data_IF_190943887906
#
_entry.id   IF_190943887906
#
_cell.length_a   1.000
_cell.length_b   1.000
_cell.length_c   1.000
_cell.angle_alpha   90.00
_cell.angle_beta   90.00
_cell.angle_gamma   90.00
#
_symmetry.space_group_name_H-M   'P 1'
#
loop_
_entity.id
_entity.type
_entity.pdbx_description
1 polymer ?
#
# COMPACT_ATOMS: atom_id res chain seq x y z
N UNK A 1 14.42 22.03 -23.42
CA UNK A 1 14.60 20.67 -23.38
C UNK A 1 15.24 20.83 -21.98
N UNK A 2 14.77 20.26 -21.00
CA UNK A 2 15.22 20.17 -19.70
C UNK A 2 15.63 18.63 -19.75
N UNK A 3 17.04 18.27 -19.38
CA UNK A 3 17.57 16.71 -19.15
C UNK A 3 16.81 16.32 -18.10
N UNK A 4 16.17 15.13 -18.32
CA UNK A 4 15.48 14.56 -17.90
C UNK A 4 16.20 13.07 -17.18
N UNK A 5 17.50 13.05 -17.46
CA UNK A 5 18.45 12.20 -16.63
C UNK A 5 19.03 12.12 -15.51
N UNK A 6 18.00 12.35 -14.08
CA UNK A 6 18.10 12.22 -12.95
C UNK A 6 18.69 10.89 -12.42
N UNK A 7 20.04 10.59 -12.52
CA UNK A 7 19.83 9.06 -12.27
C UNK A 7 18.70 8.27 -11.28
N UNK A 8 17.92 7.76 -11.30
CA UNK A 8 17.51 7.27 -10.72
C UNK A 8 18.09 6.13 -9.36
N UNK A 9 18.75 7.02 -8.69
CA UNK A 9 19.51 6.40 -7.55
C UNK A 9 18.47 6.27 -6.42
N UNK A 10 18.34 4.93 -6.10
CA UNK A 10 17.38 4.27 -4.56
C UNK A 10 18.67 4.84 -4.15
N UNK A 11 18.11 5.28 -2.92
CA UNK A 11 18.32 5.92 -1.84
C UNK A 11 18.58 4.29 -1.27
N UNK A 12 19.80 4.39 0.18
CA UNK A 12 19.98 3.51 0.96
C UNK A 12 18.65 3.24 1.60
N UNK A 13 17.56 4.08 1.74
CA UNK A 13 16.47 3.56 2.44
C UNK A 13 15.23 3.64 1.55
N UNK A 14 15.53 2.64 0.28
CA UNK A 14 14.65 2.82 -0.78
C UNK A 14 13.50 3.66 -1.26
N UNK A 15 13.76 5.06 -1.04
CA UNK A 15 12.92 6.00 -1.73
C UNK A 15 13.53 6.22 -2.33
N UNK A 16 12.95 6.84 -3.88
CA UNK A 16 13.71 7.89 -4.89
C UNK A 16 14.06 9.11 -4.34
N UNK A 17 15.59 9.33 -4.61
CA UNK A 17 15.90 10.50 -4.48
C UNK A 17 14.75 11.43 -5.15
N UNK A 18 14.27 12.89 -3.55
CA UNK A 18 13.06 13.49 -4.40
C UNK A 18 13.61 14.79 -4.28
N UNK A 19 13.46 15.77 -5.49
CA UNK A 19 13.89 17.40 -5.63
C UNK A 19 13.34 18.04 -4.59
N UNK A 20 12.27 17.72 -3.30
CA UNK A 20 11.57 18.23 -2.42
C UNK A 20 13.14 18.13 -1.53
N UNK A 21 13.43 18.74 -0.83
CA UNK A 21 14.60 18.91 0.44
C UNK A 21 13.86 18.25 1.60
N UNK A 22 12.64 19.08 1.79
CA UNK A 22 11.84 18.39 3.02
C UNK A 22 11.68 16.41 3.02
N UNK A 23 10.85 16.42 2.08
CA UNK A 23 10.21 14.79 1.90
C UNK A 23 11.54 14.42 1.73
N UNK A 24 12.60 14.36 1.22
CA UNK A 24 13.80 14.08 1.65
C UNK A 24 14.64 13.61 2.66
N UNK A 25 14.43 14.98 3.29
CA UNK A 25 14.48 14.54 5.05
C UNK A 25 13.84 13.80 5.67
N UNK A 26 12.53 13.72 5.29
CA UNK A 26 11.70 12.95 6.22
C UNK A 26 12.10 11.13 5.68
N UNK A 27 12.62 11.24 4.70
CA UNK A 27 12.42 9.37 4.29
C UNK A 27 14.16 9.32 5.16
N UNK A 28 15.13 10.09 4.96
CA UNK A 28 16.68 9.59 4.94
C UNK A 28 16.45 9.60 6.73
N UNK A 29 15.45 9.96 7.88
CA UNK A 29 15.86 10.36 9.13
C UNK A 29 14.53 9.34 9.29
N UNK A 30 13.49 9.49 8.51
CA UNK A 30 12.18 8.08 9.69
C UNK A 30 11.59 6.89 9.64
N UNK A 31 12.77 6.68 8.23
CA UNK A 31 12.38 5.54 7.12
C UNK A 31 12.61 4.26 8.39
N UNK A 32 12.37 3.10 8.36
CA UNK A 32 12.73 1.83 9.17
C UNK A 32 12.26 0.84 8.62
N UNK A 33 12.86 0.57 7.02
CA UNK A 33 11.97 -0.65 6.24
C UNK A 33 13.04 -2.15 6.66
N UNK A 34 12.48 -2.94 6.86
CA UNK A 34 13.22 -3.98 7.00
C UNK A 34 14.11 -4.71 5.85
N UNK A 35 14.63 -5.69 6.14
CA UNK A 35 16.04 -6.08 5.02
C UNK A 35 14.94 -7.16 3.84
N UNK A 36 13.45 -7.46 3.96
CA UNK A 36 12.66 -7.95 3.00
C UNK A 36 12.43 -6.70 2.33
N UNK A 37 11.73 -5.76 2.69
CA UNK A 37 10.96 -4.63 2.07
C UNK A 37 12.25 -4.16 1.21
N UNK A 38 12.97 -3.89 1.71
CA UNK A 38 14.41 -3.05 1.16
C UNK A 38 14.54 -3.73 -0.20
N UNK A 39 14.89 -5.47 -0.21
CA UNK A 39 14.62 -5.80 -1.28
C UNK A 39 13.75 -6.10 -2.55
N UNK A 40 12.42 -5.97 -1.64
CA UNK A 40 11.15 -6.47 -2.63
C UNK A 40 10.86 -4.86 -3.02
N UNK A 41 11.15 -3.35 -2.24
CA UNK A 41 11.73 -2.63 -3.34
C UNK A 41 12.44 -2.43 -4.49
N UNK A 42 13.69 -2.94 -4.16
CA UNK A 42 14.54 -2.86 -5.36
C UNK A 42 14.38 -4.23 -6.48
N UNK A 43 13.82 -5.10 -6.11
CA UNK A 43 13.10 -5.91 -7.16
C UNK A 43 11.99 -5.42 -7.73
N UNK A 44 10.91 -4.94 -7.46
CA UNK A 44 9.86 -4.59 -8.04
C UNK A 44 9.92 -3.45 -8.83
N UNK A 45 10.96 -2.16 -8.30
CA UNK A 45 11.59 -1.30 -9.15
C UNK A 45 11.55 -1.34 -10.43
N UNK A 46 12.51 -2.87 -10.62
CA UNK A 46 12.67 -3.19 -12.50
C UNK A 46 11.53 -3.16 -13.08
N UNK A 47 10.19 -3.48 -12.72
CA UNK A 47 9.22 -4.07 -13.00
C UNK A 47 8.36 -2.55 -14.30
N UNK A 48 8.16 -2.84 -15.19
CA UNK A 48 7.83 -1.58 -16.21
C UNK A 48 6.53 -1.18 -15.27
N UNK A 49 5.92 -1.75 -14.51
CA UNK A 49 4.87 -1.18 -13.75
C UNK A 49 5.16 -0.61 -12.15
N UNK A 50 6.46 -0.13 -11.92
CA UNK A 50 6.92 -0.20 -10.76
C UNK A 50 6.83 1.75 -10.26
N UNK A 51 5.44 2.34 -11.34
CA UNK A 51 4.54 3.48 -10.79
C UNK A 51 3.36 2.65 -9.63
N UNK A 52 3.13 1.68 -9.78
CA UNK A 52 2.29 0.88 -8.85
C UNK A 52 2.44 0.82 -7.49
N UNK A 53 3.97 0.80 -7.48
CA UNK A 53 4.36 0.75 -5.52
C UNK A 53 3.63 2.15 -5.00
N UNK A 54 3.30 1.76 -3.90
CA UNK A 54 3.13 1.99 -2.33
C UNK A 54 4.27 2.70 -2.36
N UNK A 55 4.43 4.45 -1.41
CA UNK A 55 5.50 4.95 -1.25
C UNK A 55 6.39 4.64 0.46
N UNK A 56 7.56 4.68 0.76
CA UNK A 56 7.88 3.59 1.69
C UNK A 56 7.15 4.17 3.32
N UNK A 57 7.00 5.53 2.78
CA UNK A 57 6.58 6.51 4.12
C UNK A 57 5.05 6.25 4.22
N UNK A 58 4.55 5.93 3.36
CA UNK A 58 2.66 5.70 3.66
C UNK A 58 2.89 4.29 4.11
N UNK A 59 3.54 2.81 3.65
CA UNK A 59 3.60 1.67 4.45
C UNK A 59 3.98 1.85 5.63
N UNK A 60 5.19 2.40 6.31
CA UNK A 60 5.41 2.65 7.39
C UNK A 60 4.34 3.26 8.23
N UNK A 61 3.68 4.07 8.02
CA UNK A 61 2.65 4.75 8.34
C UNK A 61 1.54 3.64 8.94
N UNK A 62 0.90 3.12 7.73
CA UNK A 62 0.02 1.90 8.01
C UNK A 62 0.43 0.87 8.99
N UNK A 63 1.73 0.08 8.78
CA UNK A 63 2.64 -0.49 9.89
C UNK A 63 1.99 0.19 11.16
N UNK A 64 2.58 1.47 11.21
CA UNK A 64 1.91 1.90 12.70
C UNK A 64 0.94 1.92 13.09
N UNK A 65 -0.39 2.26 12.31
CA UNK A 65 -1.47 2.34 12.53
C UNK A 65 -1.72 0.98 13.02
N UNK A 66 -1.67 -0.18 12.32
CA UNK A 66 -1.93 -1.53 12.25
C UNK A 66 -1.64 -2.04 13.70
N UNK A 67 -0.36 -1.62 14.34
CA UNK A 67 0.50 -2.20 15.65
C UNK A 67 -0.30 -0.89 16.66
N UNK A 68 -0.24 0.20 16.51
CA UNK A 68 -1.16 0.94 17.42
C UNK A 68 -2.86 0.49 17.82
N UNK A 69 -3.51 0.13 16.98
CA UNK A 69 -4.73 -0.41 17.26
C UNK A 69 -4.77 -1.92 17.34
N UNK A 70 -3.43 -2.68 17.30
CA UNK A 70 -3.42 -4.01 17.82
C UNK A 70 -4.25 -4.64 16.71
N UNK A 71 -3.80 -4.49 15.33
CA UNK A 71 -4.66 -5.57 14.42
C UNK A 71 -4.54 -6.72 14.39
N UNK A 72 -5.32 -7.60 14.37
CA UNK A 72 -5.06 -8.88 13.91
C UNK A 72 -5.09 -9.57 13.05
N UNK A 73 -6.56 -9.37 12.06
CA UNK A 73 -7.34 -9.62 10.82
C UNK A 73 -7.31 -8.16 9.93
N UNK A 74 -6.72 -8.50 8.91
CA UNK A 74 -6.18 -7.41 7.89
C UNK A 74 -6.64 -7.87 6.21
N UNK A 75 -7.30 -7.12 5.58
CA UNK A 75 -7.72 -7.46 4.27
C UNK A 75 -7.01 -6.50 3.35
N UNK A 76 -5.77 -6.90 2.50
CA UNK A 76 -5.30 -5.90 1.48
C UNK A 76 -6.18 -6.16 0.21
N UNK A 77 -6.55 -5.15 -0.51
CA UNK A 77 -7.16 -5.42 -1.99
C UNK A 77 -6.16 -4.79 -2.69
N UNK A 78 -5.41 -5.52 -4.17
CA UNK A 78 -4.52 -4.77 -4.95
C UNK A 78 -2.90 -5.30 -4.20
N UNK A 79 -2.81 -6.63 -4.06
CA UNK A 79 -1.57 -7.07 -3.92
C UNK A 79 -0.23 -6.66 -4.91
N UNK A 80 -0.15 -6.51 -5.90
CA UNK A 80 0.74 -6.15 -6.62
C UNK A 80 2.15 -7.09 -6.38
N UNK A 81 3.08 -6.46 -6.34
CA UNK A 81 4.31 -7.04 -5.60
C UNK A 81 4.39 -7.82 -4.52
N UNK A 82 3.67 -7.32 -3.65
CA UNK A 82 2.90 -7.68 -2.13
C UNK A 82 3.48 -6.62 -1.10
N UNK A 83 3.64 -5.31 -1.58
CA UNK A 83 4.59 -4.49 -0.82
C UNK A 83 3.77 -3.95 0.94
N UNK A 84 2.51 -3.71 0.65
CA UNK A 84 1.63 -3.64 1.07
C UNK A 84 1.51 -4.55 2.21
N UNK A 85 0.65 -5.86 1.87
CA UNK A 85 0.88 -7.64 2.62
C UNK A 85 1.80 -7.70 3.65
N UNK A 86 2.97 -7.47 2.80
CA UNK A 86 4.40 -7.80 3.51
C UNK A 86 4.21 -6.29 5.04
N UNK A 87 4.53 -5.43 4.67
CA UNK A 87 4.42 -4.31 5.41
C UNK A 87 3.76 -4.40 6.80
N UNK A 88 1.90 -5.15 6.34
CA UNK A 88 1.14 -5.46 7.29
C UNK A 88 1.53 -6.44 8.24
N UNK A 89 1.82 -7.13 7.51
CA UNK A 89 2.06 -8.70 7.80
C UNK A 89 3.31 -8.66 9.02
N UNK A 90 4.44 -7.73 8.88
CA UNK A 90 5.59 -7.64 9.98
C UNK A 90 5.03 -7.18 10.91
N UNK A 91 4.21 -6.18 11.31
CA UNK A 91 3.63 -5.89 12.55
C UNK A 91 2.59 -6.82 13.28
N UNK A 92 1.74 -7.65 12.42
CA UNK A 92 0.61 -8.10 13.23
C UNK A 92 1.58 -9.19 14.30
N UNK A 93 0.65 -9.20 15.39
CA UNK A 93 1.49 -10.57 16.05
C UNK A 93 0.99 -11.65 15.18
N UNK A 94 2.10 -13.09 16.32
CA UNK A 94 1.91 -14.11 15.66
C UNK A 94 1.21 -14.77 15.15
N UNK A 95 -0.28 -14.66 16.05
CA UNK A 95 -1.45 -15.02 15.31
C UNK A 95 -2.23 -14.58 14.16
N UNK A 96 -1.60 -13.11 13.91
CA UNK A 96 -2.26 -12.57 12.65
C UNK A 96 -2.36 -12.75 11.48
N UNK A 97 -3.42 -12.45 10.75
CA UNK A 97 -3.72 -12.92 9.46
C UNK A 97 -4.18 -11.53 8.52
N UNK A 98 -3.10 -11.37 7.39
CA UNK A 98 -3.76 -10.56 6.14
C UNK A 98 -4.33 -11.45 5.14
N UNK A 99 -5.42 -11.06 4.70
CA UNK A 99 -6.03 -11.52 3.32
C UNK A 99 -5.56 -10.51 2.14
N UNK A 100 -4.96 -11.28 1.25
CA UNK A 100 -4.22 -10.72 0.23
C UNK A 100 -5.06 -10.86 -1.22
N UNK A 101 -5.56 -9.76 -1.57
CA UNK A 101 -6.63 -10.10 -2.70
C UNK A 101 -5.92 -9.68 -4.00
N UNK A 102 -5.99 -10.18 -5.00
CA UNK A 102 -5.39 -9.82 -6.33
C UNK A 102 -6.32 -10.47 -7.38
N UNK A 103 -6.69 -10.10 -8.57
CA UNK A 103 -7.07 -10.46 -9.97
C UNK A 103 -6.29 -10.93 -10.19
N UNK A 104 -4.80 -11.10 -10.55
CA UNK A 104 -3.62 -12.01 -11.10
C UNK A 104 -2.45 -12.53 -9.83
N UNK A 105 -2.03 -13.86 -10.46
CA UNK A 105 -1.31 -14.21 -9.62
C UNK A 105 0.26 -14.09 -10.05
N UNK A 106 0.30 -13.23 -11.25
CA UNK A 106 1.78 -12.63 -12.23
C UNK A 106 2.70 -12.37 -10.99
N UNK A 107 3.38 -11.82 -10.09
CA UNK A 107 3.87 -11.28 -9.31
C UNK A 107 3.89 -12.02 -7.94
N UNK A 108 2.95 -13.20 -7.95
CA UNK A 108 3.11 -13.94 -7.01
C UNK A 108 4.37 -14.72 -6.23
N UNK A 109 5.19 -15.70 -7.57
CA UNK A 109 5.93 -16.27 -7.28
C UNK A 109 7.24 -15.66 -7.19
N UNK A 110 7.79 -14.72 -8.33
CA UNK A 110 8.61 -14.17 -8.52
C UNK A 110 8.99 -12.50 -7.46
N UNK A 111 8.36 -12.27 -6.34
CA UNK A 111 7.83 -11.11 -5.79
C UNK A 111 7.41 -11.53 -4.80
N UNK A 112 6.20 -11.61 -4.43
CA UNK A 112 5.24 -11.82 -3.00
C UNK A 112 6.04 -12.69 -2.22
N UNK A 113 6.13 -14.09 -3.16
CA UNK A 113 6.44 -15.52 -2.21
C UNK A 113 8.03 -15.13 -1.14
N UNK A 114 8.91 -14.67 -2.04
CA UNK A 114 10.06 -14.78 -1.68
C UNK A 114 10.58 -13.54 -0.78
N UNK A 115 9.70 -12.20 -0.90
CA UNK A 115 9.39 -11.21 0.26
C UNK A 115 8.71 -11.87 1.46
N UNK A 116 8.17 -12.08 1.47
CA UNK A 116 7.16 -12.59 2.59
C UNK A 116 7.88 -14.17 3.35
N UNK A 117 8.70 -14.87 2.77
CA UNK A 117 9.50 -15.71 3.02
C UNK A 117 11.04 -14.89 3.89
N UNK A 118 11.39 -13.78 3.48
CA UNK A 118 12.42 -13.29 3.82
C UNK A 118 11.84 -12.37 5.34
N UNK A 119 11.08 -11.99 5.34
CA UNK A 119 10.56 -11.69 6.50
C UNK A 119 9.85 -12.53 7.74
N UNK A 120 9.65 -14.05 6.82
CA UNK A 120 9.45 -15.19 7.78
C UNK A 120 7.63 -14.77 8.20
N UNK A 121 7.34 -14.34 7.19
CA UNK A 121 5.79 -13.80 7.70
C UNK A 121 4.54 -14.46 6.81
N UNK A 122 5.39 -15.43 5.65
CA UNK A 122 4.77 -16.09 4.84
C UNK A 122 3.25 -16.87 5.19
N UNK A 123 3.53 -17.35 6.13
CA UNK A 123 2.35 -18.05 7.09
C UNK A 123 1.74 -17.29 7.68
N UNK A 124 1.57 -16.02 7.49
CA UNK A 124 0.45 -14.90 7.93
C UNK A 124 -0.32 -14.44 6.85
N UNK A 125 0.14 -14.63 5.16
CA UNK A 125 -0.21 -14.10 4.69
C UNK A 125 -1.67 -14.97 3.64
N UNK A 126 -2.91 -14.79 3.31
CA UNK A 126 -3.51 -15.48 2.73
C UNK A 126 -3.70 -15.01 1.27
N UNK A 127 -2.82 -15.16 0.23
CA UNK A 127 -3.31 -14.54 -1.05
C UNK A 127 -4.49 -15.61 -1.51
N UNK A 128 -5.22 -14.70 -1.93
CA UNK A 128 -6.98 -15.48 -2.87
C UNK A 128 -6.61 -14.73 -4.02
N UNK A 129 -6.45 -15.62 -5.25
CA UNK A 129 -6.53 -15.09 -6.52
C UNK A 129 -8.14 -14.93 -6.88
N UNK A 130 -8.58 -13.61 -7.46
CA UNK A 130 -10.06 -13.68 -7.85
C UNK A 130 -10.47 -11.68 -7.87
N UNK A 131 -11.77 -11.53 -8.53
CA UNK A 131 -11.94 -10.54 -8.34
C UNK A 131 -12.38 -10.27 -7.08
N UNK A 132 -11.80 -8.52 -5.91
CA UNK A 132 -12.24 -8.92 -5.34
C UNK A 132 -13.78 -8.61 -4.83
N UNK A 133 -14.28 -8.08 -5.67
CA UNK A 133 -16.03 -8.42 -5.28
C UNK A 133 -16.34 -9.65 -4.79
N UNK A 134 -15.98 -10.75 -5.30
CA UNK A 134 -16.09 -11.85 -5.06
C UNK A 134 -16.31 -12.17 -3.76
N UNK A 135 -15.05 -12.11 -2.98
CA UNK A 135 -14.19 -11.92 -1.72
C UNK A 135 -15.09 -10.51 -0.74
N UNK A 136 -15.20 -9.50 -1.08
CA UNK A 136 -15.54 -8.39 0.03
C UNK A 136 -17.04 -8.70 0.06
N UNK A 137 -18.02 -9.65 -0.75
CA UNK A 137 -19.20 -9.95 -0.10
C UNK A 137 -19.13 -10.66 1.31
N UNK A 138 -18.22 -11.16 1.51
CA UNK A 138 -18.48 -11.94 2.53
C UNK A 138 -17.65 -11.52 3.95
N UNK A 139 -16.87 -10.27 3.46
CA UNK A 139 -16.16 -9.49 5.08
C UNK A 139 -16.97 -8.18 5.02
N UNK A 140 -16.83 -7.89 6.60
CA UNK A 140 -17.55 -6.30 7.42
C UNK A 140 -16.65 -5.86 7.23
N UNK A 141 -15.37 -5.79 6.66
CA UNK A 141 -14.33 -4.45 7.28
C UNK A 141 -13.26 -4.63 6.05
N UNK A 142 -13.18 -3.38 5.42
CA UNK A 142 -12.49 -3.35 3.98
C UNK A 142 -11.18 -2.50 4.37
N UNK A 143 -10.02 -2.35 3.84
CA UNK A 143 -9.24 -1.63 4.16
C UNK A 143 -9.17 -1.15 2.10
N UNK A 144 -9.28 0.04 1.71
CA UNK A 144 -9.43 0.35 0.59
C UNK A 144 -8.51 1.53 0.47
N UNK A 145 -8.10 1.59 -0.57
CA UNK A 145 -6.89 2.96 -1.13
C UNK A 145 -6.86 2.99 -2.58
N UNK A 146 -7.05 4.69 -2.70
CA UNK A 146 -6.73 4.67 -4.20
C UNK A 146 -6.27 6.39 -4.15
N UNK A 147 -5.82 6.26 -5.57
CA UNK A 147 -4.99 7.68 -5.63
C UNK A 147 -5.98 9.07 -6.00
N UNK A 148 -5.09 10.05 -6.14
CA UNK A 148 -5.61 11.48 -6.00
C UNK A 148 -6.49 11.22 -7.14
N UNK A 149 -7.85 12.04 -7.08
CA UNK A 149 -8.94 12.57 -7.69
C UNK A 149 -8.92 13.78 -8.22
N UNK A 150 -7.66 14.80 -7.88
CA UNK A 150 -7.62 16.07 -8.15
C UNK A 150 -8.24 16.68 -9.89
N UNK A 151 -7.58 16.00 -10.52
CA UNK A 151 -7.87 16.36 -11.88
C UNK A 151 -9.49 16.15 -12.85
N UNK A 152 -10.38 17.11 -12.14
CA UNK A 152 -11.39 17.11 -12.44
C UNK A 152 -12.16 16.81 -13.84
N UNK A 153 -10.88 17.20 -14.91
CA UNK A 153 -11.41 16.60 -16.51
C UNK A 153 -10.93 14.70 -16.29
N UNK A 154 -10.41 14.31 -15.35
CA UNK A 154 -10.31 12.84 -15.80
C UNK A 154 -11.18 11.73 -15.73
N UNK A 155 -12.15 11.69 -16.48
CA UNK A 155 -13.58 10.81 -16.38
C UNK A 155 -13.05 9.23 -16.72
N UNK A 156 -11.89 8.76 -16.17
CA UNK A 156 -11.31 7.59 -16.22
C UNK A 156 -12.47 6.61 -15.03
N UNK A 157 -12.75 5.81 -15.46
CA UNK A 157 -13.86 4.68 -14.69
C UNK A 157 -13.36 4.42 -13.08
N UNK A 158 -11.92 4.31 -13.35
CA UNK A 158 -11.19 4.44 -12.08
C UNK A 158 -10.95 5.99 -11.00
N UNK A 159 -10.97 6.67 -11.72
CA UNK A 159 -11.51 7.94 -10.92
C UNK A 159 -12.77 8.24 -10.46
N UNK A 160 -13.45 8.19 -11.75
CA UNK A 160 -15.00 8.33 -11.50
C UNK A 160 -15.33 7.80 -9.91
N UNK A 161 -14.79 6.06 -9.98
CA UNK A 161 -15.30 4.78 -8.90
C UNK A 161 -14.94 5.61 -7.49
N UNK A 162 -13.94 6.37 -7.81
CA UNK A 162 -13.44 7.09 -6.56
C UNK A 162 -13.67 8.03 -5.79
N UNK A 163 -14.02 9.16 -6.73
CA UNK A 163 -15.07 10.47 -7.06
C UNK A 163 -16.39 9.53 -6.14
N UNK A 164 -17.06 8.48 -6.58
CA UNK A 164 -18.38 7.97 -5.93
C UNK A 164 -18.37 7.94 -4.54
N UNK A 165 -16.96 6.56 -4.27
CA UNK A 165 -16.93 5.92 -2.99
C UNK A 165 -16.57 7.39 -1.97
N UNK A 166 -15.98 8.22 -2.22
CA UNK A 166 -15.33 9.10 -1.42
C UNK A 166 -16.87 10.28 -1.07
N UNK A 167 -17.82 10.39 -2.01
CA UNK A 167 -18.58 10.90 -2.16
C UNK A 167 -19.58 10.33 -0.81
N UNK A 168 -19.90 9.14 -0.87
CA UNK A 168 -20.58 8.03 0.04
C UNK A 168 -20.16 8.09 1.13
N UNK A 169 -19.02 7.65 1.69
CA UNK A 169 -17.93 7.75 2.79
C UNK A 169 -17.62 8.98 3.32
N UNK A 170 -17.95 10.32 3.00
CA UNK A 170 -18.23 11.47 3.29
C UNK A 170 -19.66 11.96 3.45
N UNK A 171 -20.48 11.49 3.42
CA UNK A 171 -21.98 11.39 3.72
C UNK A 171 -22.17 10.80 4.82
N UNK A 172 -21.37 9.42 5.31
CA UNK A 172 -21.82 8.27 6.22
C UNK A 172 -21.72 8.72 7.66
N UNK A 173 -22.38 8.45 8.46
CA UNK A 173 -22.47 9.23 10.15
C UNK A 173 -22.00 7.97 10.61
N UNK A 174 -22.11 6.73 9.91
CA UNK A 174 -21.74 5.35 10.79
C UNK A 174 -19.83 5.65 11.15
N UNK A 175 -19.44 6.58 9.97
CA UNK A 175 -18.16 6.33 10.40
C UNK A 175 -17.10 7.37 10.70
N UNK A 176 -15.82 7.63 11.35
CA UNK A 176 -15.27 8.68 11.50
C UNK A 176 -14.06 8.91 9.91
N UNK A 177 -13.77 9.59 9.81
CA UNK A 177 -13.10 10.08 9.01
C UNK A 177 -11.92 10.88 8.85
N UNK A 178 -10.75 10.65 8.93
CA UNK A 178 -9.55 11.33 8.84
C UNK A 178 -8.39 11.25 6.88
N UNK A 179 -8.30 12.09 6.53
CA UNK A 179 -7.90 11.84 5.39
C UNK A 179 -6.07 12.48 5.66
N UNK A 180 -5.55 11.92 5.18
CA UNK A 180 -3.59 12.13 5.46
C UNK A 180 -3.36 12.42 4.11
N UNK A 181 -2.50 13.59 4.08
CA UNK A 181 -1.93 13.85 2.29
C UNK A 181 -0.33 13.21 2.74
N UNK A 182 -0.06 12.11 2.95
CA UNK A 182 0.79 11.43 2.90
C UNK A 182 0.06 10.51 1.18
N UNK A 183 1.49 10.52 0.55
CA UNK A 183 2.03 10.06 -1.20
C UNK A 183 1.06 10.21 -1.62
N UNK A 184 0.13 9.41 -2.42
CA UNK A 184 -1.12 9.73 -3.09
C UNK A 184 -2.35 10.01 -2.44
N UNK A 185 -2.19 10.07 -1.19
CA UNK A 185 -3.32 10.23 -0.69
C UNK A 185 -4.53 9.14 0.51
N UNK A 186 -4.41 9.39 1.40
CA UNK A 186 -4.53 7.60 2.34
C UNK A 186 -6.41 8.66 3.48
N UNK A 187 -7.11 8.07 3.02
CA UNK A 187 -8.68 8.17 3.31
C UNK A 187 -8.50 7.12 4.52
N UNK A 188 -8.30 7.29 5.92
CA UNK A 188 -8.69 6.29 6.97
C UNK A 188 -9.86 6.87 7.64
N UNK A 189 -10.52 5.64 7.42
CA UNK A 189 -12.33 5.37 7.85
C UNK A 189 -12.39 4.47 9.01
N UNK A 190 -12.60 4.77 10.06
CA UNK A 190 -13.30 4.45 11.12
C UNK A 190 -14.55 4.04 11.75
N UNK A 191 -15.23 2.91 11.42
CA UNK A 191 -16.37 2.70 12.58
C UNK A 191 -16.48 3.06 13.60
N UNK A 192 -17.68 3.33 14.23
CA UNK A 192 -18.38 4.06 15.99
C UNK A 192 -18.69 2.77 16.00
#
# INVERSE_FOLDING_TARGET
>A
MTDLSISKSVTEYGCTKSADKLHQYICDHSLRLSEAQKWLLQESRKHPLSLMLFSSIEMQLLSNLCYAINARKTLDVGVYTGYSALSIAEVLPSDGRVVALDKTDEYLKDYCLPAWKKAGVESKIDFRLGPALQTLRKFDNVVLWSQFVLDENDNSPATIGIREMNALIARDNSVRISLLRTGDGLTIVVKN
#
